data_IF_771729676986
#
_entry.id   IF_771729676986
#
_cell.length_a   1.000
_cell.length_b   1.000
_cell.length_c   1.000
_cell.angle_alpha   90.00
_cell.angle_beta   90.00
_cell.angle_gamma   90.00
#
_symmetry.space_group_name_H-M   'P 1'
#
loop_
_entity.id
_entity.type
_entity.pdbx_description
1 polymer ?
#
# COMPACT_ATOMS: atom_id res chain seq x y z
N UNK A 1 15.42 -0.19 -4.80
CA UNK A 1 15.14 -0.58 -4.22
C UNK A 1 13.94 0.82 -3.69
N UNK A 2 12.86 0.64 -4.34
CA UNK A 2 11.79 2.05 -4.05
C UNK A 2 10.93 1.16 -3.24
N UNK A 3 9.46 2.12 -2.88
CA UNK A 3 8.86 2.28 -2.39
C UNK A 3 7.51 2.27 -2.70
N UNK A 4 6.27 1.53 -2.40
CA UNK A 4 4.93 2.39 -3.16
C UNK A 4 3.78 1.91 -1.90
N UNK A 5 2.94 3.11 -2.14
CA UNK A 5 1.47 2.50 -1.97
C UNK A 5 0.73 2.04 -3.12
N UNK A 6 0.06 0.41 -2.97
CA UNK A 6 -0.48 -0.30 -4.02
C UNK A 6 -2.08 -0.16 -3.33
N UNK A 7 -2.54 0.45 -4.81
CA UNK A 7 -4.42 0.32 -4.22
C UNK A 7 -4.87 -0.95 -5.06
N UNK A 8 -6.20 -1.62 -4.18
CA UNK A 8 -6.06 -3.09 -4.27
C UNK A 8 -7.55 -2.61 -4.95
N UNK A 9 -8.54 -2.87 -5.81
CA UNK A 9 -9.59 -2.56 -6.28
C UNK A 9 -10.77 -3.83 -5.45
N UNK A 10 -10.15 -5.15 -5.75
CA UNK A 10 -11.21 -5.87 -5.30
C UNK A 10 -10.47 -6.67 -4.01
N UNK A 11 -11.38 -6.94 -2.64
CA UNK A 11 -10.38 -7.48 -1.91
C UNK A 11 -10.43 -8.99 -1.81
N UNK A 12 -11.14 -9.68 -3.00
CA UNK A 12 -11.23 -11.17 -3.55
C UNK A 12 -10.35 -11.66 -4.30
N UNK A 13 -9.53 -10.78 -4.59
CA UNK A 13 -8.63 -10.82 -5.75
C UNK A 13 -6.93 -10.96 -4.71
N UNK A 14 -6.80 -10.97 -3.67
CA UNK A 14 -5.98 -10.58 -2.80
C UNK A 14 -5.58 -11.78 -1.87
N UNK A 15 -6.39 -12.72 -1.53
CA UNK A 15 -5.70 -13.52 -0.45
C UNK A 15 -6.05 -14.86 -0.75
N UNK A 16 -5.38 -15.18 -2.30
CA UNK A 16 -4.41 -16.73 -2.05
C UNK A 16 -3.28 -16.71 -1.05
N UNK A 17 -3.20 -17.46 0.18
CA UNK A 17 -2.16 -17.89 0.60
C UNK A 17 -1.59 -16.36 0.74
N UNK A 18 -2.23 -15.43 1.41
CA UNK A 18 -1.44 -13.95 1.64
C UNK A 18 -0.86 -13.37 0.76
N UNK A 19 -0.99 -13.69 -0.75
CA UNK A 19 0.16 -12.63 -1.35
C UNK A 19 -1.12 -11.89 -2.71
N UNK A 20 -0.81 -11.19 -2.70
CA UNK A 20 -1.85 -10.19 -3.96
C UNK A 20 -1.08 -10.22 -4.81
N UNK A 21 -2.19 -10.54 -6.18
CA UNK A 21 -1.50 -10.87 -7.52
C UNK A 21 -1.97 -9.10 -8.49
N UNK A 22 -0.76 -8.74 -8.84
CA UNK A 22 -0.92 -7.66 -9.64
C UNK A 22 -1.75 -7.79 -10.70
N UNK A 23 -2.51 -6.79 -10.91
CA UNK A 23 -3.34 -6.93 -12.18
C UNK A 23 -2.10 -6.51 -13.46
N UNK A 24 -1.80 -6.53 -14.74
CA UNK A 24 -0.78 -6.45 -15.69
C UNK A 24 -1.08 -5.60 -16.24
N UNK A 25 -1.21 -3.65 -15.91
CA UNK A 25 -1.09 -3.12 -16.38
C UNK A 25 0.80 -2.69 -16.13
N UNK A 26 1.15 -2.01 -16.79
CA UNK A 26 2.59 -1.83 -16.61
C UNK A 26 2.87 -0.54 -15.44
N UNK A 27 2.76 -1.38 -14.14
CA UNK A 27 3.14 -0.62 -12.89
C UNK A 27 4.30 -0.39 -12.96
N UNK A 28 4.95 0.55 -12.19
CA UNK A 28 6.39 0.75 -12.33
C UNK A 28 7.32 0.33 -10.80
N UNK A 29 6.53 -0.59 -10.61
CA UNK A 29 6.77 -1.33 -9.41
C UNK A 29 7.74 -2.81 -9.98
N UNK A 30 9.22 -2.66 -9.67
CA UNK A 30 10.27 -3.16 -10.00
C UNK A 30 10.46 -4.74 -9.00
N UNK A 31 10.71 -5.73 -9.52
CA UNK A 31 11.39 -6.97 -8.51
C UNK A 31 12.06 -6.62 -7.83
N UNK A 32 11.84 -6.97 -6.28
CA UNK A 32 12.47 -6.76 -5.19
C UNK A 32 11.98 -4.89 -4.41
N UNK A 33 11.34 -4.36 -5.00
CA UNK A 33 10.44 -3.30 -4.45
C UNK A 33 9.34 -3.63 -3.35
N UNK A 34 9.05 -2.79 -2.43
CA UNK A 34 8.47 -2.51 -1.63
C UNK A 34 7.04 -1.67 -1.28
N UNK A 35 6.07 -2.67 -0.95
CA UNK A 35 4.80 -2.37 -1.26
C UNK A 35 4.16 -2.06 -0.03
N UNK A 36 2.94 -1.20 0.44
CA UNK A 36 2.26 -0.99 1.07
C UNK A 36 0.72 -1.40 0.60
N UNK A 37 0.29 -2.63 0.29
CA UNK A 37 -1.42 -2.36 -0.03
C UNK A 37 -2.50 -1.91 0.86
N UNK A 38 -3.65 -1.24 0.28
CA UNK A 38 -4.51 -0.94 0.57
C UNK A 38 -5.84 -1.08 -0.52
N UNK A 39 -7.22 -0.98 0.25
CA UNK A 39 -8.19 -1.09 -0.82
C UNK A 39 -8.79 0.05 -0.44
N UNK A 40 -9.26 0.14 -2.40
CA UNK A 40 -9.37 1.18 -2.73
C UNK A 40 -10.85 2.09 -1.86
N UNK A 41 -12.02 1.43 -1.27
CA UNK A 41 -13.14 1.41 -1.11
C UNK A 41 -12.62 2.32 0.55
N UNK A 42 -12.40 0.89 1.27
CA UNK A 42 -12.02 1.60 2.46
C UNK A 42 -10.83 2.31 3.59
N UNK A 43 -9.78 2.40 2.22
CA UNK A 43 -8.59 3.16 2.86
C UNK A 43 -8.29 1.84 3.59
N UNK A 44 -8.19 0.70 4.17
CA UNK A 44 -7.84 -0.39 5.34
C UNK A 44 -6.55 -1.26 4.51
N UNK A 45 -5.35 -0.67 4.79
CA UNK A 45 -3.95 -1.13 5.01
C UNK A 45 -4.22 -2.81 5.06
N UNK A 46 -3.72 -3.42 4.06
CA UNK A 46 -3.42 -4.79 3.96
C UNK A 46 -2.23 -5.54 4.67
N UNK A 47 -1.29 -4.45 4.31
CA UNK A 47 -0.12 -4.78 4.79
C UNK A 47 1.08 -4.15 3.92
N UNK A 48 2.14 -4.84 4.20
CA UNK A 48 3.73 -4.34 3.74
C UNK A 48 3.93 -6.50 2.91
N UNK A 49 4.43 -5.52 1.71
CA UNK A 49 4.75 -6.96 0.74
C UNK A 49 6.16 -5.94 -0.24
N UNK A 50 6.59 -7.05 -0.36
CA UNK A 50 7.66 -7.25 -1.91
C UNK A 50 6.98 -7.59 -2.85
N UNK A 51 7.57 -6.99 -3.93
CA UNK A 51 7.72 -7.25 -5.39
C UNK A 51 8.09 -8.21 -5.73
N UNK A 52 7.48 -9.40 -6.58
CA UNK A 52 7.88 -10.67 -6.77
C UNK A 52 7.44 -11.27 -8.39
N UNK A 53 7.78 -11.10 -9.85
CA UNK A 53 6.94 -11.37 -10.66
C UNK A 53 5.41 -11.15 -10.74
N UNK A 54 4.49 -11.56 -11.09
CA UNK A 54 2.99 -11.06 -10.66
C UNK A 54 2.32 -11.01 -9.23
N UNK A 55 3.31 -11.00 -8.29
CA UNK A 55 2.62 -10.78 -6.77
C UNK A 55 3.35 -10.40 -5.80
N UNK A 56 2.65 -9.82 -5.42
CA UNK A 56 3.19 -9.33 -4.03
C UNK A 56 3.29 -10.29 -2.68
N UNK A 57 4.39 -10.61 -2.73
CA UNK A 57 5.22 -11.49 -1.08
C UNK A 57 4.59 -10.77 0.24
N UNK A 58 4.19 -11.38 1.24
CA UNK A 58 3.65 -10.80 2.44
C UNK A 58 5.16 -10.48 3.14
N UNK A 59 5.51 -9.43 3.66
CA UNK A 59 6.36 -9.19 4.55
C UNK A 59 6.08 -9.55 5.93
N UNK A 60 4.90 -8.18 6.07
CA UNK A 60 3.72 -8.08 7.32
C UNK A 60 2.47 -7.64 6.94
N UNK A 61 1.29 -8.46 7.55
CA UNK A 61 0.43 -8.54 7.23
C UNK A 61 -0.69 -8.22 8.80
N UNK A 62 -1.23 -7.51 8.34
CA UNK A 62 -2.19 -6.78 9.31
C UNK A 62 -3.41 -7.64 9.28
N UNK A 63 -3.54 -8.45 10.76
CA UNK A 63 -4.37 -8.95 11.63
C UNK A 63 -5.99 -8.00 11.18
N UNK A 64 -5.81 -6.92 12.42
CA UNK A 64 -6.76 -5.68 12.48
C UNK A 64 -5.84 -4.91 11.32
N UNK A 65 -6.75 -4.38 10.60
CA UNK A 65 -6.14 -3.42 8.94
C UNK A 65 -6.23 -2.03 9.61
N UNK A 66 -5.11 -1.46 9.83
CA UNK A 66 -5.31 0.20 10.14
C UNK A 66 -6.11 0.69 9.00
N UNK A 67 -6.67 2.31 8.94
CA UNK A 67 -6.90 3.33 8.07
C UNK A 67 -5.85 3.77 7.80
N UNK A 68 -5.53 4.38 6.58
CA UNK A 68 -4.45 5.17 6.10
C UNK A 68 -4.77 6.47 6.59
N UNK A 69 -6.21 6.92 6.72
CA UNK A 69 -6.47 8.04 7.77
C UNK A 69 -5.81 8.60 9.04
N UNK A 70 -5.46 7.00 9.84
CA UNK A 70 -4.93 7.52 10.81
C UNK A 70 -3.33 8.09 10.76
N UNK A 71 -2.90 7.94 9.78
CA UNK A 71 -1.35 8.57 9.16
C UNK A 71 -1.39 9.52 8.44
N UNK A 72 -2.26 10.34 8.00
CA UNK A 72 -2.24 11.54 7.21
C UNK A 72 -1.60 12.55 7.41
N UNK A 73 -1.22 13.12 8.63
CA UNK A 73 -0.52 13.95 9.63
C UNK A 73 0.93 13.54 9.54
N UNK A 74 0.96 11.87 9.41
CA UNK A 74 2.54 11.32 9.12
C UNK A 74 3.37 11.04 8.12
N UNK A 75 2.07 11.35 6.97
CA UNK A 75 2.74 10.51 5.05
C UNK A 75 3.46 11.76 4.60
N UNK A 76 4.50 12.08 4.24
CA UNK A 76 5.22 13.34 3.52
C UNK A 76 4.80 13.62 2.51
N UNK A 77 3.37 12.99 1.55
CA UNK A 77 3.37 13.80 0.29
C UNK A 77 1.84 14.11 0.42
N UNK A 78 1.30 14.06 2.04
CA UNK A 78 0.17 15.22 2.53
C UNK A 78 0.84 16.28 3.01
N UNK A 79 0.45 17.77 2.66
CA UNK A 79 1.01 18.81 2.77
C UNK A 79 -0.12 19.46 3.72
N UNK A 80 -1.50 18.87 3.72
CA UNK A 80 -2.67 19.33 4.28
C UNK A 80 -3.56 18.39 4.68
N UNK A 81 -4.19 18.07 5.85
CA UNK A 81 -5.31 17.65 5.75
C UNK A 81 -6.45 17.96 6.10
N UNK A 82 -7.84 17.15 4.73
CA UNK A 82 -8.41 18.03 4.15
C UNK A 82 -9.58 17.21 3.92
N UNK A 83 -11.40 17.10 3.87
CA UNK A 83 -11.92 16.17 3.47
C UNK A 83 -11.78 15.72 2.18
N UNK A 84 -10.70 16.29 1.85
CA UNK A 84 -10.53 15.87 0.33
C UNK A 84 -9.05 14.92 -0.36
N UNK A 85 -8.47 14.73 1.06
CA UNK A 85 -7.09 14.03 1.70
C UNK A 85 -7.18 12.39 0.71
N UNK A 86 -8.47 12.35 1.11
CA UNK A 86 -8.32 10.46 0.28
C UNK A 86 -7.96 10.53 -1.08
N UNK A 87 -8.22 11.75 -2.17
CA UNK A 87 -7.83 11.83 -3.50
C UNK A 87 -6.07 11.53 -3.77
N UNK A 88 -5.51 11.98 -3.09
CA UNK A 88 -4.69 11.49 -2.94
C UNK A 88 -4.05 10.07 -2.80
N UNK A 89 -4.81 9.11 -2.73
CA UNK A 89 -5.09 7.45 -2.94
C UNK A 89 -5.51 6.90 -4.04
N UNK A 90 -6.20 7.75 -4.76
CA UNK A 90 -6.83 7.64 -6.12
C UNK A 90 -6.29 6.87 -7.20
N UNK A 91 -4.96 7.05 -7.15
CA UNK A 91 -3.98 6.44 -8.34
C UNK A 91 -3.40 4.88 -7.43
N UNK A 92 -3.67 3.96 -9.08
CA UNK A 92 -3.14 2.95 -8.73
C UNK A 92 -2.11 2.16 -8.11
N UNK A 93 -1.10 3.17 -7.71
CA UNK A 93 0.25 2.92 -7.57
C UNK A 93 0.64 4.58 -7.33
N UNK A 94 1.51 4.30 -6.23
CA UNK A 94 2.42 6.05 -5.86
C UNK A 94 3.41 5.92 -5.55
N UNK A 95 4.26 6.06 -6.05
CA UNK A 95 6.06 6.12 -5.45
C UNK A 95 5.90 7.03 -3.72
N UNK A 96 6.53 6.29 -3.04
CA UNK A 96 6.57 7.13 -1.92
C UNK A 96 8.06 7.05 -0.93
N UNK A 97 8.24 7.71 0.01
CA UNK A 97 9.74 7.67 1.08
C UNK A 97 9.51 6.24 1.55
N UNK A 98 10.89 5.89 2.10
CA UNK A 98 11.11 5.00 2.79
C UNK A 98 10.32 5.09 3.92
N UNK A 99 10.46 6.61 4.34
CA UNK A 99 9.96 6.86 6.07
C UNK A 99 8.62 6.59 5.61
N UNK A 100 7.85 7.11 4.84
CA UNK A 100 6.28 6.60 4.51
C UNK A 100 5.67 5.16 5.08
N UNK A 101 6.58 3.97 4.27
CA UNK A 101 6.18 3.17 4.58
C UNK A 101 7.06 2.09 5.63
N UNK A 102 8.02 2.94 6.34
CA UNK A 102 8.27 2.43 7.50
C UNK A 102 7.15 2.73 8.92
N UNK A 103 6.34 3.78 8.38
CA UNK A 103 5.50 3.76 9.05
C UNK A 103 4.31 2.95 9.53
N UNK A 104 4.13 2.52 8.94
CA UNK A 104 3.41 1.10 8.83
C UNK A 104 4.37 -0.45 9.41
N UNK A 105 5.35 -0.74 9.62
CA UNK A 105 5.75 -1.72 10.86
C UNK A 105 5.57 -1.57 12.16
N UNK A 106 5.19 -3.05 12.89
CA UNK A 106 4.28 -3.11 13.82
C UNK A 106 5.12 -2.51 15.32
N UNK A 107 6.38 -2.15 14.70
CA UNK A 107 7.28 -1.64 15.94
C UNK A 107 7.48 -0.24 16.18
N UNK A 108 6.93 0.57 15.31
CA UNK A 108 6.88 2.26 14.73
C UNK A 108 6.23 2.60 15.35
#
# INVERSE_FOLDING_TARGET
>A
MRYYFYRVKNPLDCLVDKKIKIDYTPEPIGDGDMVVAFFAGSLEIIGQFRKEGDFLLPINVFDKKPDIRTFYDRLSFVEFVSDRTYKLFSKKTREVKKEDFELFNPLS
#
